data_IF_733389033842
#
_entry.id   IF_733389033842
#
_cell.length_a   1.000
_cell.length_b   1.000
_cell.length_c   1.000
_cell.angle_alpha   90.00
_cell.angle_beta   90.00
_cell.angle_gamma   90.00
#
_symmetry.space_group_name_H-M   'P 1'
#
loop_
_entity.id
_entity.type
_entity.pdbx_description
1 polymer ?
#
# COMPACT_ATOMS: atom_id res chain seq x y z
N UNK A 1 -13.10 -12.39 5.05
CA UNK A 1 -12.47 -11.09 5.03
C UNK A 1 -12.92 -10.19 4.15
N UNK A 2 -12.93 -8.70 3.94
CA UNK A 2 -13.11 -8.20 2.60
C UNK A 2 -12.17 -7.17 2.17
N UNK A 3 -11.90 -7.49 0.62
CA UNK A 3 -10.53 -6.80 -0.31
C UNK A 3 -11.03 -5.84 -1.33
N UNK A 4 -10.34 -5.08 -1.11
CA UNK A 4 -10.53 -3.98 -2.30
C UNK A 4 -9.75 -3.23 -3.18
N UNK A 5 -9.45 -2.90 -4.04
CA UNK A 5 -8.82 -2.08 -4.71
C UNK A 5 -9.57 -0.73 -4.53
N UNK A 6 -8.84 0.18 -3.87
CA UNK A 6 -9.14 1.44 -3.52
C UNK A 6 -8.33 2.54 -4.14
N UNK A 7 -8.90 3.70 -4.45
CA UNK A 7 -7.71 5.06 -4.71
C UNK A 7 -7.63 5.98 -3.68
N UNK A 8 -6.81 5.80 -3.34
CA UNK A 8 -6.00 6.94 -2.08
C UNK A 8 -5.54 8.03 -2.91
N UNK A 9 -6.30 9.32 -1.94
CA UNK A 9 -6.45 10.47 -2.73
C UNK A 9 -4.88 11.31 -1.82
N UNK A 10 -3.71 11.31 -2.45
CA UNK A 10 -3.06 12.18 -1.94
C UNK A 10 -2.69 13.48 -2.47
N UNK A 11 -1.69 14.60 -1.85
CA UNK A 11 -0.95 15.46 -2.20
C UNK A 11 -0.79 15.40 -4.02
N UNK A 12 -0.25 14.25 -4.25
CA UNK A 12 0.10 14.48 -5.81
C UNK A 12 -0.80 13.51 -6.73
N UNK A 13 -1.30 13.35 -6.41
CA UNK A 13 -2.74 12.40 -7.23
C UNK A 13 -3.78 11.02 -6.68
N UNK A 14 -3.88 10.34 -7.63
CA UNK A 14 -4.94 9.26 -7.36
C UNK A 14 -4.09 8.05 -7.01
N UNK A 15 -3.85 7.50 -5.76
CA UNK A 15 -2.80 6.56 -5.38
C UNK A 15 -3.84 5.09 -5.35
N UNK A 16 -3.40 4.51 -6.72
CA UNK A 16 -4.02 2.81 -6.13
C UNK A 16 -3.39 2.12 -5.29
N UNK A 17 -4.55 1.50 -4.29
CA UNK A 17 -3.69 0.91 -3.06
C UNK A 17 -4.38 -0.26 -2.96
N UNK A 18 -4.02 -1.71 -2.44
CA UNK A 18 -5.07 -2.41 -1.96
C UNK A 18 -5.63 -2.38 -0.36
N UNK A 19 -6.77 -2.40 -0.04
CA UNK A 19 -7.43 -2.45 1.60
C UNK A 19 -7.74 -4.06 1.78
N UNK A 20 -7.28 -4.29 2.85
CA UNK A 20 -7.95 -5.81 3.25
C UNK A 20 -8.72 -5.16 4.93
N UNK A 21 -9.62 -5.72 5.50
CA UNK A 21 -9.64 -5.98 6.74
C UNK A 21 -10.71 -7.21 7.08
N UNK A 22 -10.67 -7.59 8.12
CA UNK A 22 -11.48 -8.36 9.25
C UNK A 22 -12.96 -8.40 8.32
N UNK A 23 -13.91 -9.41 8.14
CA UNK A 23 -15.39 -9.23 8.16
C UNK A 23 -15.94 -9.36 9.17
N UNK A 24 -15.65 -9.70 10.62
CA UNK A 24 -16.61 -9.60 11.57
C UNK A 24 -16.76 -8.13 11.98
N UNK A 25 -17.95 -8.19 12.57
CA UNK A 25 -18.35 -6.69 13.43
C UNK A 25 -17.46 -6.02 14.08
N UNK A 26 -17.65 -4.69 14.11
CA UNK A 26 -16.55 -4.29 14.97
C UNK A 26 -15.08 -3.09 14.13
N UNK A 27 -14.09 -2.55 14.77
CA UNK A 27 -13.27 -1.23 14.30
C UNK A 27 -12.01 -2.11 14.82
N UNK A 28 -10.99 -2.13 13.65
CA UNK A 28 -9.66 -2.61 13.89
C UNK A 28 -8.78 -2.03 13.78
N UNK A 29 -7.70 -1.76 14.55
CA UNK A 29 -6.34 -1.11 14.25
C UNK A 29 -5.74 -1.22 13.04
N UNK A 30 -5.27 0.04 12.43
CA UNK A 30 -4.95 0.05 11.13
C UNK A 30 -3.68 -0.14 10.79
N UNK A 31 -2.77 -0.91 9.61
CA UNK A 31 -1.58 -0.53 9.53
C UNK A 31 -1.41 -0.24 7.65
N UNK A 32 -0.23 0.64 7.40
CA UNK A 32 0.27 0.35 6.39
C UNK A 32 1.44 -0.34 6.12
N UNK A 33 1.17 -0.98 4.87
CA UNK A 33 1.82 -2.27 4.46
C UNK A 33 2.77 -1.44 3.50
N UNK A 34 4.08 -0.35 3.42
CA UNK A 34 4.71 -0.41 2.52
C UNK A 34 4.99 -1.04 1.58
N UNK A 35 5.28 -1.50 0.56
CA UNK A 35 5.79 -2.36 -0.54
C UNK A 35 7.33 -1.94 -0.72
N UNK A 36 8.23 -3.31 -0.98
CA UNK A 36 9.82 -2.90 -1.16
C UNK A 36 9.92 -2.31 -3.00
N UNK A 37 11.25 -2.74 -3.29
CA UNK A 37 11.64 -1.71 -4.43
C UNK A 37 11.32 -2.87 -5.73
N UNK A 38 10.92 -3.94 -6.12
CA UNK A 38 10.02 -4.26 -6.71
C UNK A 38 8.22 -3.89 -6.79
N UNK A 39 8.23 -3.20 -6.01
CA UNK A 39 6.98 -2.45 -5.95
C UNK A 39 5.52 -3.70 -5.67
N UNK A 40 4.42 -3.19 -6.00
CA UNK A 40 3.03 -4.35 -5.28
C UNK A 40 2.77 -5.38 -6.10
N UNK A 41 3.01 -6.44 -5.53
CA UNK A 41 2.63 -7.94 -6.09
C UNK A 41 1.70 -8.89 -5.24
N UNK A 42 1.27 -9.84 -5.88
CA UNK A 42 0.70 -10.79 -5.21
C UNK A 42 0.85 -11.36 -3.86
N UNK A 43 2.25 -11.35 -3.79
CA UNK A 43 3.26 -11.57 -2.44
C UNK A 43 2.92 -10.74 -1.02
N UNK A 44 3.03 -9.74 -1.90
CA UNK A 44 2.56 -8.26 -0.52
C UNK A 44 0.98 -8.20 -0.61
N UNK A 45 0.15 -8.45 -1.29
CA UNK A 45 -1.39 -8.60 -0.96
C UNK A 45 -1.65 -10.15 -0.04
N UNK A 46 -0.83 -10.99 -0.38
CA UNK A 46 -0.59 -12.15 0.85
C UNK A 46 -0.31 -11.78 2.02
N UNK A 47 0.40 -11.02 2.25
CA UNK A 47 1.09 -10.02 3.35
C UNK A 47 -0.30 -9.36 4.13
N UNK A 48 -0.38 -8.66 3.41
CA UNK A 48 -1.68 -7.48 3.99
C UNK A 48 -2.93 -8.93 4.06
N UNK A 49 -3.19 -9.65 3.63
CA UNK A 49 -4.38 -10.58 4.12
C UNK A 49 -4.24 -11.37 5.49
N UNK A 50 -2.74 -11.72 5.44
CA UNK A 50 -2.31 -12.62 6.67
C UNK A 50 -2.79 -11.32 7.69
N UNK A 51 -2.04 -9.71 7.88
CA UNK A 51 -2.17 -9.30 8.80
C UNK A 51 -3.49 -8.91 9.27
N UNK A 52 -4.40 -8.99 8.20
CA UNK A 52 -5.88 -8.75 8.25
C UNK A 52 -6.47 -9.69 8.98
N UNK A 53 -5.75 -11.09 8.81
CA UNK A 53 -6.53 -12.42 9.72
C UNK A 53 -5.79 -12.16 11.27
N UNK A 54 -5.34 -11.33 11.36
CA UNK A 54 -4.56 -10.81 12.55
C UNK A 54 -5.41 -10.13 13.12
N UNK A 55 -6.53 -9.52 12.74
CA UNK A 55 -7.61 -8.46 13.15
C UNK A 55 -7.11 -7.39 13.02
N UNK A 56 -6.30 -6.65 12.00
CA UNK A 56 -6.33 -4.95 11.09
C UNK A 56 -6.89 -5.30 10.37
N UNK A 57 -6.94 -3.95 9.91
CA UNK A 57 -7.22 -3.20 8.69
C UNK A 57 -5.87 -2.72 7.78
N UNK A 58 -5.14 -3.34 6.91
CA UNK A 58 -4.35 -3.28 6.10
C UNK A 58 -4.58 -2.60 4.56
N UNK A 59 -3.71 -0.88 4.73
CA UNK A 59 -3.40 -0.91 3.73
C UNK A 59 -2.39 -0.79 2.30
N UNK A 60 -2.23 -1.63 1.50
CA UNK A 60 -0.80 -1.67 0.52
C UNK A 60 -0.69 -0.91 -0.33
N UNK A 61 -0.10 0.31 -0.25
CA UNK A 61 -0.30 1.81 -1.01
C UNK A 61 1.25 1.09 -2.26
N UNK A 62 0.26 1.73 -3.57
CA UNK A 62 1.21 1.91 -4.56
C UNK A 62 2.10 2.99 -4.81
N UNK A 63 3.04 3.09 -4.17
CA UNK A 63 4.00 4.17 -4.33
C UNK A 63 5.07 5.25 -5.72
N UNK A 64 4.69 3.70 -6.52
CA UNK A 64 4.92 3.86 -8.49
C UNK A 64 4.04 4.28 -8.83
N UNK A 65 2.89 5.02 -8.25
CA UNK A 65 1.62 5.21 -9.10
C UNK A 65 2.03 7.04 -9.88
N UNK A 66 3.39 7.55 -9.80
CA UNK A 66 3.68 8.54 -10.67
C UNK A 66 4.36 8.77 -11.56
N UNK A 67 4.77 7.40 -11.55
CA UNK A 67 5.80 6.67 -12.84
C UNK A 67 4.27 5.78 -13.86
N UNK A 68 2.88 5.53 -13.27
CA UNK A 68 2.32 4.67 -13.93
C UNK A 68 2.07 3.60 -13.35
N UNK A 69 1.78 2.56 -13.90
CA UNK A 69 1.89 0.95 -13.06
C UNK A 69 2.43 0.22 -13.91
N UNK A 70 3.23 0.14 -12.42
CA UNK A 70 4.88 -1.04 -12.69
C UNK A 70 4.49 -2.20 -11.86
N UNK A 71 4.62 -3.43 -12.57
CA UNK A 71 4.16 -4.43 -12.51
C UNK A 71 5.36 -5.55 -12.59
N UNK A 72 6.20 -5.85 -11.98
CA UNK A 72 7.37 -7.33 -12.03
C UNK A 72 6.85 -8.74 -12.13
N UNK A 73 7.48 -9.46 -13.06
CA UNK A 73 7.31 -11.03 -12.78
C UNK A 73 9.07 -11.00 -12.13
N UNK A 74 9.14 -11.28 -10.91
CA UNK A 74 10.40 -11.20 -9.88
C UNK A 74 10.82 -13.10 -10.08
N UNK A 75 10.13 -14.04 -10.49
CA UNK A 75 10.95 -15.10 -10.36
C UNK A 75 11.22 -14.63 -12.05
N UNK A 76 11.20 -14.27 -12.64
CA UNK A 76 12.03 -14.12 -14.05
C UNK A 76 12.51 -12.94 -14.41
N UNK A 77 13.32 -12.32 -13.22
CA UNK A 77 14.05 -11.39 -13.42
C UNK A 77 15.34 -11.36 -14.17
N UNK A 78 15.37 -10.14 -15.07
CA UNK A 78 17.07 -10.03 -15.27
C UNK A 78 17.48 -8.51 -15.15
N UNK A 79 18.54 -8.43 -15.73
CA UNK A 79 19.44 -7.52 -15.99
C UNK A 79 18.63 -6.04 -16.02
N UNK A 80 17.97 -6.26 -17.02
CA UNK A 80 17.01 -5.49 -18.01
C UNK A 80 15.68 -4.92 -16.99
N UNK A 81 15.28 -5.91 -16.26
CA UNK A 81 14.33 -5.64 -15.21
C UNK A 81 14.92 -4.91 -13.80
N UNK A 82 15.86 -5.34 -13.32
CA UNK A 82 16.71 -4.65 -12.30
C UNK A 82 17.19 -3.39 -12.43
N UNK A 83 17.66 -3.06 -13.92
CA UNK A 83 17.66 -1.29 -14.06
C UNK A 83 16.40 -0.43 -14.28
N UNK A 84 15.37 -0.84 -14.24
CA UNK A 84 13.89 -0.45 -14.21
C UNK A 84 13.41 -0.41 -12.54
N UNK A 85 13.39 -2.00 -11.98
CA UNK A 85 13.08 -1.65 -10.71
C UNK A 85 14.05 -0.65 -9.72
N UNK A 86 15.28 -0.44 -10.23
CA UNK A 86 16.31 0.30 -9.79
C UNK A 86 16.29 1.79 -10.16
N UNK A 87 15.27 2.52 -11.02
CA UNK A 87 15.15 3.79 -11.62
C UNK A 87 13.80 4.01 -10.87
N UNK A 88 13.00 2.84 -10.34
CA UNK A 88 11.80 3.28 -10.01
C UNK A 88 11.83 3.43 -8.48
N UNK A 89 12.76 2.92 -8.06
CA UNK A 89 12.92 3.07 -6.21
C UNK A 89 13.46 4.11 -6.41
N UNK A 90 14.60 4.50 -7.51
CA UNK A 90 15.07 6.22 -7.18
C UNK A 90 14.29 6.88 -7.42
N UNK A 91 13.34 6.85 -7.72
CA UNK A 91 12.15 8.07 -8.19
C UNK A 91 11.59 8.90 -6.64
N UNK A 92 11.87 7.69 -5.85
CA UNK A 92 10.88 7.96 -4.34
C UNK A 92 11.70 9.09 -4.15
N UNK A 93 11.35 9.48 -2.62
CA UNK A 93 11.67 10.25 -2.24
C UNK A 93 11.55 10.39 -0.40
N UNK A 94 11.50 10.56 0.57
CA UNK A 94 11.44 10.57 1.83
C UNK A 94 10.29 11.51 1.84
N UNK A 95 10.67 12.63 1.19
CA UNK A 95 9.96 13.77 1.60
C UNK A 95 8.44 13.60 0.57
N UNK A 96 8.39 13.04 -0.66
CA UNK A 96 7.25 12.38 -1.00
C UNK A 96 6.34 11.69 -0.52
N UNK A 97 7.07 10.11 -0.32
CA UNK A 97 6.80 9.58 0.72
C UNK A 97 5.65 9.66 1.91
N UNK A 98 6.28 10.88 2.57
CA UNK A 98 5.34 11.68 3.72
C UNK A 98 4.48 12.18 3.25
N UNK A 99 4.27 13.11 2.10
CA UNK A 99 3.43 13.22 1.70
C UNK A 99 1.93 12.27 1.18
N UNK A 100 2.91 11.42 0.93
CA UNK A 100 1.43 10.51 0.57
C UNK A 100 1.30 9.97 1.82
N UNK A 101 2.05 9.14 2.76
CA UNK A 101 1.32 8.90 3.91
C UNK A 101 0.06 10.29 4.53
N UNK A 102 0.53 11.13 4.85
CA UNK A 102 -0.54 12.03 4.86
C UNK A 102 -2.26 12.08 4.18
N UNK A 103 -2.08 11.16 3.24
CA UNK A 103 -3.35 11.23 2.23
C UNK A 103 -3.91 9.47 2.86
N UNK A 104 -2.82 8.59 2.67
CA UNK A 104 -3.14 6.71 3.67
C UNK A 104 -3.83 7.47 4.78
N UNK A 105 -3.23 8.22 6.00
CA UNK A 105 -3.85 8.37 7.24
C UNK A 105 -5.30 9.39 7.18
N UNK A 106 -5.48 10.49 6.37
CA UNK A 106 -6.93 10.84 5.97
C UNK A 106 -7.81 9.99 5.40
N UNK A 107 -7.44 8.93 4.80
CA UNK A 107 -8.13 7.54 4.09
C UNK A 107 -8.67 6.89 5.17
N UNK A 108 -7.74 6.15 6.32
CA UNK A 108 -7.69 5.15 6.92
C UNK A 108 -8.80 5.96 8.29
N UNK A 109 -8.46 7.20 8.36
CA UNK A 109 -9.47 8.23 9.93
C UNK A 109 -10.57 7.98 9.06
N UNK A 110 -11.01 8.28 7.75
CA UNK A 110 -12.19 8.11 7.08
C UNK A 110 -13.26 6.49 7.26
N UNK A 111 -12.50 5.46 7.18
CA UNK A 111 -12.83 4.02 6.93
C UNK A 111 -13.57 3.39 8.21
N UNK A 112 -14.74 3.19 8.05
CA UNK A 112 -15.29 2.52 9.08
C UNK A 112 -15.20 1.64 9.57
N UNK A 113 -14.57 0.44 9.12
CA UNK A 113 -13.33 -0.40 9.87
C UNK A 113 -12.55 -0.42 10.54
N UNK A 114 -12.20 1.02 10.19
CA UNK A 114 -10.86 1.58 11.07
C UNK A 114 -11.18 2.16 12.49
N UNK A 115 -10.16 1.88 13.46
CA UNK A 115 -10.48 2.08 15.00
C UNK A 115 -9.64 3.00 15.13
N UNK A 116 -10.36 4.66 15.20
CA UNK A 116 -9.29 5.87 16.24
C UNK A 116 -8.11 5.20 17.14
N UNK A 117 -6.81 5.95 16.87
CA UNK A 117 -6.42 5.89 17.51
C UNK A 117 -4.92 6.52 17.33
N UNK A 118 -3.34 6.36 18.35
CA UNK A 118 -2.57 6.86 17.59
C UNK A 118 -1.50 6.43 16.80
N UNK A 119 -0.67 7.00 15.93
CA UNK A 119 -0.36 7.11 14.88
C UNK A 119 1.39 7.06 15.17
N UNK A 120 2.06 5.84 15.10
CA UNK A 120 3.46 5.55 15.45
C UNK A 120 4.10 3.63 14.79
#
# INVERSE_FOLDING_TARGET
MIENDVIVTTKYGRQPSFAVCPDEHGQFPAIILYMDAPGIREELRDQARRIAKHGYVCLLPDLYYRLGMLRFDIPRRDEAMSVVIRGAMKSLTNAAVIDDTAGMLAFLDAHEKVKPGPVG
#
